data_IF_923989030080
#
_entry.id   IF_923989030080
#
_cell.length_a   1.000
_cell.length_b   1.000
_cell.length_c   1.000
_cell.angle_alpha   90.00
_cell.angle_beta   90.00
_cell.angle_gamma   90.00
#
_symmetry.space_group_name_H-M   'P 1'
#
loop_
_entity.id
_entity.type
_entity.pdbx_description
1 polymer ?
#
# COMPACT_ATOMS: atom_id res chain seq x y z
N UNK A 1 -21.73 3.75 -18.56
CA UNK A 1 -20.19 3.66 -19.08
C UNK A 1 -19.28 2.63 -19.29
N UNK A 2 -19.20 1.99 -20.66
CA UNK A 2 -18.62 0.73 -20.64
C UNK A 2 -16.98 1.14 -20.64
N UNK A 3 -16.54 0.30 -19.33
CA UNK A 3 -15.14 0.10 -18.91
C UNK A 3 -14.25 -0.90 -20.25
N UNK A 4 -13.75 0.23 -20.80
CA UNK A 4 -12.76 -0.21 -22.03
C UNK A 4 -11.44 -1.24 -21.18
N UNK A 5 -12.21 -2.52 -21.68
CA UNK A 5 -11.60 -3.51 -21.37
C UNK A 5 -10.02 -3.73 -21.29
N UNK A 6 -9.25 -3.17 -20.64
CA UNK A 6 -7.73 -3.53 -21.20
C UNK A 6 -7.13 -4.50 -21.54
N UNK A 7 -6.63 -4.57 -22.76
CA UNK A 7 -5.77 -5.82 -23.19
C UNK A 7 -4.89 -6.57 -22.29
N UNK A 8 -4.93 -7.74 -22.48
CA UNK A 8 -3.56 -8.28 -21.55
C UNK A 8 -2.57 -8.17 -21.73
N UNK A 9 -2.32 -7.37 -23.02
CA UNK A 9 -0.66 -6.50 -23.17
C UNK A 9 -1.00 -5.01 -22.45
N UNK A 10 -1.57 -4.31 -21.72
CA UNK A 10 -1.81 -3.18 -21.16
C UNK A 10 -2.16 -3.70 -19.72
N UNK A 11 -2.80 -5.01 -19.04
CA UNK A 11 -2.32 -5.47 -18.35
C UNK A 11 -1.48 -5.53 -17.63
N UNK A 12 -0.33 -6.38 -18.46
CA UNK A 12 0.70 -6.78 -18.29
C UNK A 12 1.95 -6.38 -18.15
N UNK A 13 1.52 -4.63 -19.02
CA UNK A 13 2.89 -3.18 -18.43
C UNK A 13 2.96 -3.19 -17.33
N UNK A 14 1.92 -2.82 -16.18
CA UNK A 14 1.77 -2.47 -14.86
C UNK A 14 2.88 -3.65 -14.02
N UNK A 15 2.58 -5.19 -14.27
CA UNK A 15 3.52 -6.02 -13.52
C UNK A 15 5.19 -5.64 -13.49
N UNK A 16 5.61 -4.75 -14.42
CA UNK A 16 6.77 -4.64 -14.45
C UNK A 16 7.42 -3.66 -13.41
N UNK A 17 6.83 -2.87 -12.63
CA UNK A 17 6.67 -1.84 -11.91
C UNK A 17 6.76 -2.08 -10.75
N UNK A 18 7.91 -1.66 -9.91
CA UNK A 18 7.63 -1.67 -8.31
C UNK A 18 7.91 -0.63 -7.52
N UNK A 19 6.77 -0.58 -6.53
CA UNK A 19 6.28 0.88 -5.76
C UNK A 19 6.90 0.61 -4.82
N UNK A 20 7.73 1.79 -3.88
CA UNK A 20 8.15 2.52 -2.84
C UNK A 20 7.00 3.38 -2.48
N UNK A 21 6.26 3.15 -1.23
CA UNK A 21 5.08 4.32 -0.81
C UNK A 21 6.06 4.05 0.70
N UNK A 22 6.59 5.86 1.08
CA UNK A 22 7.30 6.40 2.25
C UNK A 22 5.95 7.04 2.64
N UNK A 23 5.76 7.23 4.12
CA UNK A 23 4.64 7.76 4.69
C UNK A 23 3.21 7.96 4.45
N UNK A 24 2.47 6.87 5.06
CA UNK A 24 1.07 6.37 4.57
C UNK A 24 0.19 7.33 5.48
N UNK A 25 -0.40 8.18 4.59
CA UNK A 25 -1.63 9.19 5.08
C UNK A 25 -3.22 8.61 3.80
N UNK A 26 -3.85 9.72 4.01
CA UNK A 26 -5.27 9.30 3.27
C UNK A 26 -5.36 9.09 1.88
N UNK A 27 -4.16 10.37 1.35
CA UNK A 27 -3.82 10.11 0.27
C UNK A 27 -2.63 9.28 -0.28
N UNK A 28 -1.90 8.82 -0.07
CA UNK A 28 -0.80 7.61 -0.12
C UNK A 28 -1.75 6.43 -0.09
N UNK A 29 -2.49 6.23 0.76
CA UNK A 29 -3.32 4.69 1.34
C UNK A 29 -4.47 5.00 -0.10
N UNK A 30 -4.81 5.76 -1.06
CA UNK A 30 -5.82 5.77 -2.11
C UNK A 30 -5.11 5.39 -3.12
N UNK A 31 -3.53 6.34 -3.26
CA UNK A 31 -2.72 6.02 -4.50
C UNK A 31 -2.48 4.55 -4.21
N UNK A 32 -1.67 4.04 -3.05
CA UNK A 32 -1.67 2.78 -3.17
C UNK A 32 -2.94 1.55 -3.61
N UNK A 33 -4.20 1.80 -3.06
CA UNK A 33 -5.17 1.08 -3.34
C UNK A 33 -5.75 0.59 -4.96
N UNK A 34 -5.09 2.11 -5.24
CA UNK A 34 -5.63 2.02 -6.81
C UNK A 34 -4.47 1.95 -7.78
N UNK A 35 -3.27 1.94 -7.29
CA UNK A 35 -1.84 0.58 -7.75
C UNK A 35 -1.80 -0.09 -7.71
N UNK A 36 -2.53 -0.88 -6.53
CA UNK A 36 -2.69 -2.24 -6.37
C UNK A 36 -3.79 -3.06 -7.12
N UNK A 37 -5.23 -1.90 -7.10
CA UNK A 37 -6.44 -2.81 -8.32
C UNK A 37 -5.49 -2.74 -9.88
N UNK A 38 -4.76 -1.86 -10.02
CA UNK A 38 -3.94 -1.55 -11.22
C UNK A 38 -3.46 -2.66 -11.59
N UNK A 39 -2.85 -3.43 -10.82
CA UNK A 39 -2.02 -5.04 -10.70
C UNK A 39 -0.63 -4.87 -11.17
N UNK A 40 0.13 -4.00 -10.07
CA UNK A 40 1.60 -3.44 -10.54
C UNK A 40 2.23 -4.56 -9.84
N UNK A 41 3.85 -4.93 -10.21
CA UNK A 41 4.59 -6.09 -10.04
C UNK A 41 4.48 -6.13 -8.50
N UNK A 42 4.99 -5.21 -7.63
CA UNK A 42 5.13 -5.00 -5.87
C UNK A 42 4.33 -3.57 -5.64
N UNK A 43 4.63 -3.59 -4.12
CA UNK A 43 3.47 -2.52 -3.59
C UNK A 43 5.32 -2.88 -2.31
N UNK A 44 6.01 -1.45 -1.80
CA UNK A 44 6.35 -1.49 -0.55
C UNK A 44 6.48 -0.53 0.33
N UNK A 45 5.92 -0.76 0.98
CA UNK A 45 5.15 -0.07 2.16
C UNK A 45 6.39 0.56 3.35
N UNK A 46 6.40 2.14 3.78
CA UNK A 46 7.43 2.36 4.86
C UNK A 46 7.21 3.50 5.66
N UNK A 47 6.75 3.09 6.63
CA UNK A 47 6.29 4.00 7.85
C UNK A 47 5.99 3.29 9.31
N UNK A 48 6.87 3.70 9.81
CA UNK A 48 7.06 3.18 11.28
C UNK A 48 5.98 3.63 12.42
N UNK A 49 5.03 4.45 11.90
CA UNK A 49 4.31 5.48 13.01
C UNK A 49 3.07 4.73 13.79
N UNK A 50 2.59 4.57 14.61
CA UNK A 50 1.72 3.60 15.04
C UNK A 50 0.42 4.27 14.60
N UNK A 51 -0.72 3.47 14.41
CA UNK A 51 -1.92 4.24 14.03
C UNK A 51 -2.39 5.16 15.21
N UNK A 52 -2.70 6.70 14.67
CA UNK A 52 -3.34 7.46 15.36
C UNK A 52 -4.79 7.78 14.96
N UNK A 53 -5.40 8.71 16.05
CA UNK A 53 -6.97 8.82 15.59
C UNK A 53 -6.94 9.58 14.28
N UNK A 54 -6.00 10.80 13.64
CA UNK A 54 -5.62 11.42 12.66
C UNK A 54 -5.94 10.14 11.61
N UNK A 55 -4.71 8.95 11.46
CA UNK A 55 -4.40 8.53 10.72
C UNK A 55 -6.27 7.39 10.55
N UNK A 56 -6.91 7.06 11.69
CA UNK A 56 -7.73 6.28 11.34
C UNK A 56 -8.96 7.21 10.37
N UNK A 57 -9.18 8.39 10.90
CA UNK A 57 -10.01 9.42 10.12
C UNK A 57 -9.69 9.31 8.60
N UNK A 58 -8.79 9.47 8.18
CA UNK A 58 -8.00 9.54 7.07
C UNK A 58 -7.51 8.95 5.93
N UNK A 59 -7.81 7.40 6.56
CA UNK A 59 -6.97 6.27 6.07
C UNK A 59 -8.28 5.25 5.99
N UNK A 60 -8.97 4.72 5.07
CA UNK A 60 -9.80 3.71 4.82
C UNK A 60 -9.02 2.17 4.61
N UNK A 61 -7.66 2.29 4.47
CA UNK A 61 -7.49 1.03 4.89
C UNK A 61 -7.41 0.68 6.48
N UNK A 62 -7.41 1.21 7.23
CA UNK A 62 -7.41 1.09 8.75
C UNK A 62 -8.49 0.66 9.27
N UNK A 63 -9.07 -0.60 9.52
CA UNK A 63 -10.40 -1.08 10.09
C UNK A 63 -11.09 -0.43 11.28
N UNK A 64 -12.29 0.15 11.40
CA UNK A 64 -12.72 1.00 12.98
C UNK A 64 -12.36 -0.24 14.07
N UNK A 65 -12.10 -1.04 14.15
CA UNK A 65 -12.14 -2.30 15.15
C UNK A 65 -10.38 -1.85 15.76
N UNK A 66 -10.52 -1.52 17.21
CA UNK A 66 -9.35 -0.94 17.95
C UNK A 66 -8.60 -2.25 18.04
N UNK A 67 -9.32 -3.68 18.36
CA UNK A 67 -8.56 -4.44 18.56
C UNK A 67 -7.27 -5.26 17.06
N UNK A 68 -7.88 -4.79 15.88
CA UNK A 68 -7.54 -4.64 14.96
C UNK A 68 -6.29 -4.44 14.62
N UNK A 69 -5.80 -2.79 15.45
CA UNK A 69 -4.78 -2.03 14.94
C UNK A 69 -3.95 -1.62 16.29
N UNK A 70 -4.53 -2.09 17.30
CA UNK A 70 -4.35 -1.77 18.77
C UNK A 70 -2.54 -2.27 18.32
N UNK A 71 -1.74 -1.26 18.40
CA UNK A 71 -0.34 -1.62 19.29
C UNK A 71 0.54 -1.87 17.57
N UNK A 72 -0.08 -1.90 16.47
CA UNK A 72 0.48 -2.14 15.16
C UNK A 72 1.04 -0.86 14.84
N UNK A 73 2.10 -0.52 13.77
CA UNK A 73 1.95 0.15 12.70
C UNK A 73 1.16 0.77 11.52
N UNK A 74 1.06 1.54 11.42
CA UNK A 74 0.05 1.82 9.82
C UNK A 74 0.74 0.87 8.74
N UNK A 75 1.56 0.39 8.48
CA UNK A 75 2.11 -0.43 6.99
C UNK A 75 1.47 -1.48 7.55
N UNK A 76 2.46 -2.33 8.81
CA UNK A 76 1.49 -3.57 8.97
C UNK A 76 -0.23 -3.51 8.55
N UNK A 77 -0.98 -2.51 9.32
CA UNK A 77 -2.31 -2.50 9.14
C UNK A 77 -3.07 -2.62 7.40
N UNK A 78 -2.48 -1.50 6.97
CA UNK A 78 -2.23 -1.27 5.50
C UNK A 78 -2.09 -2.25 4.48
N UNK A 79 -0.61 -3.29 4.97
CA UNK A 79 -0.72 -3.78 4.09
C UNK A 79 -1.65 -5.67 3.74
N UNK A 80 -1.54 -5.62 4.77
CA UNK A 80 -2.79 -6.86 5.27
C UNK A 80 -4.10 -6.42 4.36
N UNK A 81 -4.97 -4.89 4.53
CA UNK A 81 -6.13 -4.89 4.15
C UNK A 81 -5.60 -4.62 2.59
N UNK A 82 -4.54 -4.13 1.51
CA UNK A 82 -4.23 -3.78 0.40
C UNK A 82 -3.84 -5.13 -0.38
N UNK A 83 -3.52 -6.25 0.10
CA UNK A 83 -3.32 -7.96 -0.08
C UNK A 83 -4.99 -7.97 0.10
N UNK A 84 -5.82 -7.71 0.60
CA UNK A 84 -7.38 -8.24 0.53
C UNK A 84 -7.67 -7.11 -1.12
N UNK A 85 -7.48 -6.28 -1.28
CA UNK A 85 -8.20 -5.61 -2.62
C UNK A 85 -7.77 -6.67 -4.10
N UNK A 86 -6.21 -7.13 -3.85
CA UNK A 86 -5.55 -7.82 -4.99
C UNK A 86 -4.84 -8.55 -4.69
N UNK A 87 -4.73 -10.14 -3.95
CA UNK A 87 -3.72 -10.93 -3.57
C UNK A 87 -2.77 -11.62 -4.66
N UNK A 88 -3.29 -11.02 -5.71
CA UNK A 88 -1.88 -11.18 -7.26
C UNK A 88 -0.65 -10.10 -6.62
N UNK A 89 -1.16 -8.86 -6.21
CA UNK A 89 0.14 -8.08 -6.03
C UNK A 89 0.90 -8.35 -4.72
N UNK A 90 1.81 -8.46 -5.22
CA UNK A 90 3.13 -7.85 -3.90
C UNK A 90 3.10 -6.91 -3.04
N UNK A 91 2.65 -7.41 -1.91
CA UNK A 91 2.77 -5.97 -0.90
C UNK A 91 3.39 -6.61 0.31
N UNK A 92 4.63 -5.91 0.71
CA UNK A 92 5.67 -6.16 1.84
C UNK A 92 5.63 -4.52 2.36
N UNK A 93 6.13 -4.51 3.20
CA UNK A 93 6.52 -3.96 4.53
C UNK A 93 8.27 -3.64 4.83
N UNK A 94 8.68 -2.57 4.48
CA UNK A 94 10.19 -2.35 4.90
C UNK A 94 9.89 -0.94 6.45
N UNK A 95 10.99 -1.74 7.31
CA UNK A 95 11.20 -0.60 8.88
C UNK A 95 12.10 0.17 8.43
N UNK A 96 12.13 1.14 9.05
CA UNK A 96 12.93 2.75 9.47
C UNK A 96 12.77 3.30 8.82
N UNK A 97 13.12 4.47 8.42
CA UNK A 97 13.42 6.03 7.69
C UNK A 97 14.23 5.80 6.19
N UNK A 98 13.92 6.90 5.28
CA UNK A 98 14.29 6.42 3.86
C UNK A 98 15.83 6.94 4.16
N UNK A 99 16.79 7.80 4.87
CA UNK A 99 17.94 8.03 5.23
C UNK A 99 18.65 6.71 5.19
N UNK A 100 18.33 5.47 6.08
CA UNK A 100 18.75 4.19 6.61
C UNK A 100 18.78 2.95 5.29
N UNK A 101 18.24 3.73 3.90
CA UNK A 101 18.27 2.97 3.04
C UNK A 101 19.46 3.08 2.38
N UNK A 102 20.21 1.85 1.82
CA UNK A 102 21.50 2.24 0.90
C UNK A 102 21.26 2.39 -0.10
N UNK A 103 21.53 2.86 -1.16
CA UNK A 103 21.33 2.89 -3.08
C UNK A 103 20.45 2.24 -3.68
N UNK A 104 21.53 0.42 -3.54
CA UNK A 104 20.66 -0.30 -4.21
C UNK A 104 19.53 -0.91 -3.41
N UNK A 105 18.66 -0.43 -2.46
CA UNK A 105 17.55 -0.56 -2.20
C UNK A 105 16.75 -0.11 -3.31
N UNK A 106 16.87 1.59 -4.19
CA UNK A 106 16.04 2.21 -4.75
C UNK A 106 16.60 1.62 -6.31
#
# INVERSE_FOLDING_TARGET
MEGEELTEQETALLTKFHILASGIKGTVAEYCKNTVLARVGSVTLMDDRLVTEEALNANFLIPPDENAYRGKTLTEICCDSLRDFNPMVLVSVVKGDLTTLGTGFF
#
